data_IF_361640929525
#
_entry.id   IF_361640929525
#
_cell.length_a   1.000
_cell.length_b   1.000
_cell.length_c   1.000
_cell.angle_alpha   90.00
_cell.angle_beta   90.00
_cell.angle_gamma   90.00
#
_symmetry.space_group_name_H-M   'P 1'
#
loop_
_entity.id
_entity.type
_entity.pdbx_description
1 polymer ?
#
# COMPACT_ATOMS: atom_id res chain seq x y z
N UNK A 1 -30.55 52.05 17.34
CA UNK A 1 -30.48 50.21 17.65
C UNK A 1 -29.27 49.40 16.53
N UNK A 2 -28.12 49.50 17.13
CA UNK A 2 -27.08 48.76 16.36
C UNK A 2 -27.12 47.31 16.12
N UNK A 3 -27.73 45.89 15.52
CA UNK A 3 -27.61 45.10 15.87
C UNK A 3 -26.24 44.53 15.48
N UNK A 4 -25.37 43.94 16.46
CA UNK A 4 -24.00 42.96 16.28
C UNK A 4 -24.48 41.43 15.62
N UNK A 5 -23.70 41.50 14.46
CA UNK A 5 -23.70 40.06 13.64
C UNK A 5 -22.67 39.53 14.78
N UNK A 6 -23.20 38.10 15.63
CA UNK A 6 -21.73 37.35 16.15
C UNK A 6 -21.79 36.56 15.27
N UNK A 7 -20.37 36.47 14.23
CA UNK A 7 -19.78 35.35 13.86
C UNK A 7 -19.13 33.85 14.58
N UNK A 8 -19.64 33.16 14.55
CA UNK A 8 -19.28 31.86 15.43
C UNK A 8 -18.47 31.25 14.36
N UNK A 9 -17.36 31.74 14.50
CA UNK A 9 -16.11 30.49 13.76
C UNK A 9 -16.13 29.09 14.54
N UNK A 10 -16.25 28.38 14.30
CA UNK A 10 -16.24 27.01 14.57
C UNK A 10 -14.85 26.68 14.23
N UNK A 11 -13.75 26.99 14.97
CA UNK A 11 -12.43 25.91 15.17
C UNK A 11 -12.77 24.29 15.19
N UNK A 12 -12.46 23.66 13.98
CA UNK A 12 -12.37 22.20 13.72
C UNK A 12 -10.90 22.17 14.27
N UNK A 13 -11.00 21.54 15.14
CA UNK A 13 -9.58 21.27 15.50
C UNK A 13 -9.87 19.60 15.31
N UNK A 14 -9.17 19.36 13.55
CA UNK A 14 -9.34 17.93 13.44
C UNK A 14 -8.05 17.77 13.64
N UNK A 15 -8.26 16.71 14.86
CA UNK A 15 -7.46 15.49 15.39
C UNK A 15 -6.47 14.50 14.55
N UNK A 16 -5.03 14.58 14.54
CA UNK A 16 -4.20 14.14 14.13
C UNK A 16 -5.14 12.63 14.35
N UNK A 17 -5.66 11.36 13.51
CA UNK A 17 -5.90 10.19 14.03
C UNK A 17 -4.58 9.19 13.88
N UNK A 18 -4.46 9.36 15.06
CA UNK A 18 -3.43 8.12 15.58
C UNK A 18 -4.34 7.07 15.04
N UNK A 19 -3.88 6.02 14.78
CA UNK A 19 -3.86 4.23 15.03
C UNK A 19 -5.56 4.59 16.58
N UNK A 20 -6.74 4.22 15.80
CA UNK A 20 -7.42 3.90 16.73
C UNK A 20 -7.94 2.59 16.84
N UNK A 21 -7.02 1.42 16.64
CA UNK A 21 -7.53 0.12 18.15
C UNK A 21 -7.12 0.72 19.35
N UNK A 22 -8.15 0.71 20.44
CA UNK A 22 -7.71 1.13 21.97
C UNK A 22 -6.28 0.20 22.20
N UNK A 23 -5.48 1.48 21.96
CA UNK A 23 -3.91 1.07 22.01
C UNK A 23 -4.37 1.28 23.97
N UNK A 24 -4.00 -0.04 25.15
CA UNK A 24 -3.71 -0.09 26.22
C UNK A 24 -2.12 0.32 25.82
N UNK A 25 -1.66 1.54 26.66
CA UNK A 25 -0.43 2.08 26.53
C UNK A 25 0.69 1.98 25.67
N UNK A 26 1.09 2.95 25.33
CA UNK A 26 2.52 3.21 23.95
C UNK A 26 3.60 2.02 25.20
N UNK A 27 3.79 0.97 24.48
CA UNK A 27 4.50 0.18 24.72
C UNK A 27 6.52 0.26 24.17
N UNK A 28 6.93 0.63 25.09
CA UNK A 28 8.56 1.15 24.71
C UNK A 28 9.03 0.38 25.63
N UNK A 29 10.13 -0.07 25.02
CA UNK A 29 11.28 -1.43 25.11
C UNK A 29 12.32 -0.64 24.79
N UNK A 30 13.51 -0.95 26.00
CA UNK A 30 14.60 -0.16 25.69
C UNK A 30 15.59 -1.34 25.12
N UNK A 31 16.15 -1.26 23.72
CA UNK A 31 16.84 -2.34 23.75
C UNK A 31 18.42 -2.66 23.75
N UNK A 32 18.72 -1.34 25.09
CA UNK A 32 20.04 -1.16 25.56
C UNK A 32 21.33 -1.43 24.85
N UNK A 33 21.36 -1.41 23.68
CA UNK A 33 22.24 -1.34 22.65
C UNK A 33 22.35 -2.78 22.26
N UNK A 34 21.10 -3.24 22.32
CA UNK A 34 20.60 -5.18 21.44
C UNK A 34 20.55 -4.70 19.90
N UNK A 35 21.38 -5.43 18.95
CA UNK A 35 21.04 -5.42 17.53
C UNK A 35 19.82 -6.07 17.22
N UNK A 36 19.21 -5.40 16.62
CA UNK A 36 17.89 -5.73 15.42
C UNK A 36 18.13 -6.15 13.92
N UNK A 37 18.11 -7.53 13.49
CA UNK A 37 18.15 -7.23 12.08
C UNK A 37 16.72 -6.99 11.21
N UNK A 38 16.89 -6.44 10.50
CA UNK A 38 16.13 -6.13 9.05
C UNK A 38 16.44 -6.95 8.10
N UNK A 39 16.14 -8.14 7.62
CA UNK A 39 16.81 -9.02 6.56
C UNK A 39 15.40 -8.48 5.26
N UNK A 40 15.37 -7.86 4.68
CA UNK A 40 14.62 -7.46 3.26
C UNK A 40 14.79 -8.65 1.97
N UNK A 41 13.95 -8.96 1.39
CA UNK A 41 13.49 -9.44 0.34
C UNK A 41 14.73 -9.28 -1.24
N UNK A 42 14.42 -7.94 -1.09
CA UNK A 42 15.13 -6.91 -2.34
C UNK A 42 14.94 -5.90 -1.67
N UNK A 43 16.29 -5.75 -1.29
CA UNK A 43 17.44 -4.38 -0.54
C UNK A 43 17.76 -3.28 -1.28
N UNK A 44 17.19 -3.43 -2.46
CA UNK A 44 17.47 -2.25 -4.00
C UNK A 44 16.32 -1.89 -4.40
N UNK A 45 15.07 -2.08 -3.95
CA UNK A 45 13.74 -1.26 -3.90
C UNK A 45 13.36 -0.58 -3.24
N UNK A 46 12.80 0.84 -3.50
CA UNK A 46 12.65 1.77 -2.61
C UNK A 46 11.94 1.39 -1.50
N UNK A 47 10.40 0.63 -2.09
CA UNK A 47 9.67 0.27 -0.78
C UNK A 47 10.36 -0.27 0.67
N UNK A 48 11.66 -1.79 0.29
CA UNK A 48 12.11 -1.93 1.45
C UNK A 48 13.12 -1.53 2.51
N UNK A 49 13.74 -0.15 1.04
CA UNK A 49 14.75 0.53 2.18
C UNK A 49 14.29 1.49 2.52
N UNK A 50 12.76 2.26 2.43
CA UNK A 50 11.80 2.98 2.98
C UNK A 50 11.34 2.53 4.61
N UNK A 51 11.23 0.65 4.02
CA UNK A 51 10.39 0.20 4.99
C UNK A 51 11.81 0.00 6.18
N UNK A 52 12.54 -0.19 5.92
CA UNK A 52 14.05 -0.45 6.57
C UNK A 52 14.51 0.68 7.12
N UNK A 53 14.24 1.58 6.45
CA UNK A 53 14.80 2.97 7.17
C UNK A 53 13.98 3.28 8.47
N UNK A 54 12.68 3.48 8.35
CA UNK A 54 11.42 3.42 9.56
C UNK A 54 11.54 2.63 10.78
N UNK A 55 11.96 1.02 10.60
CA UNK A 55 12.12 0.03 11.38
C UNK A 55 13.67 0.87 11.75
N UNK A 56 14.86 1.01 11.71
CA UNK A 56 16.09 1.45 11.91
C UNK A 56 15.96 3.03 12.85
N UNK A 57 15.16 3.44 12.34
CA UNK A 57 14.93 5.01 12.95
C UNK A 57 13.80 4.69 14.06
N UNK A 58 13.04 3.45 14.82
CA UNK A 58 12.52 3.30 15.47
C UNK A 58 13.29 2.49 16.66
N UNK A 59 14.07 1.68 16.24
CA UNK A 59 15.28 0.69 16.75
C UNK A 59 16.14 1.68 17.52
N UNK A 60 16.30 2.72 16.58
CA UNK A 60 17.45 3.67 17.36
C UNK A 60 17.23 4.50 17.95
N UNK A 61 15.72 5.02 18.00
CA UNK A 61 14.91 6.01 19.13
C UNK A 61 14.74 5.09 20.29
N UNK A 62 14.65 3.68 20.12
CA UNK A 62 14.79 3.25 21.53
C UNK A 62 16.11 2.31 22.00
N UNK A 63 17.02 2.81 21.69
CA UNK A 63 18.42 2.77 21.89
C UNK A 63 19.01 1.83 21.31
N UNK A 64 18.96 1.26 20.45
CA UNK A 64 19.17 -0.40 19.82
C UNK A 64 20.29 -0.29 18.87
N UNK A 65 20.69 -0.97 17.88
CA UNK A 65 21.32 -0.59 17.18
C UNK A 65 20.52 -1.23 15.69
N UNK A 66 20.43 -1.01 14.22
CA UNK A 66 19.36 -1.80 13.59
C UNK A 66 20.82 -2.02 12.24
N UNK A 67 20.69 -3.20 11.81
CA UNK A 67 21.23 -3.92 10.75
C UNK A 67 20.37 -4.04 9.63
N UNK A 68 20.38 -3.36 8.53
CA UNK A 68 19.75 -3.84 7.24
C UNK A 68 20.57 -4.75 6.54
N UNK A 69 19.76 -5.62 6.14
CA UNK A 69 20.28 -7.04 5.43
C UNK A 69 19.71 -7.29 3.58
N UNK A 70 19.82 -7.50 2.64
CA UNK A 70 19.75 -7.20 1.42
C UNK A 70 19.86 -9.17 1.18
N UNK A 71 18.56 -10.05 1.03
CA UNK A 71 18.51 -10.98 0.43
C UNK A 71 18.53 -11.48 -0.67
N UNK A 72 18.64 -9.97 -2.22
CA UNK A 72 18.24 -10.26 -3.11
C UNK A 72 17.67 -11.17 -3.54
N UNK A 73 16.36 -11.47 -3.53
CA UNK A 73 15.27 -12.44 -3.99
C UNK A 73 15.93 -13.65 -3.84
N UNK A 74 17.08 -14.26 -3.20
CA UNK A 74 17.64 -15.31 -3.03
C UNK A 74 17.16 -15.87 -1.75
N UNK A 75 16.29 -16.82 -1.91
CA UNK A 75 16.09 -18.26 -0.72
C UNK A 75 17.08 -18.81 0.07
N UNK A 76 18.18 -19.17 -0.15
CA UNK A 76 19.28 -19.38 0.09
C UNK A 76 19.95 -18.26 1.26
N UNK A 77 20.35 -17.31 0.60
CA UNK A 77 20.96 -16.07 1.06
C UNK A 77 20.24 -15.51 2.06
N UNK A 78 18.63 -15.38 1.89
CA UNK A 78 17.71 -15.17 3.28
C UNK A 78 17.89 -16.02 4.21
N UNK A 79 17.61 -17.47 4.11
CA UNK A 79 18.28 -18.24 5.48
C UNK A 79 19.46 -18.51 5.99
N UNK A 80 20.73 -18.26 5.00
CA UNK A 80 22.10 -17.40 5.65
C UNK A 80 22.00 -16.32 6.48
N UNK A 81 21.33 -15.37 6.26
CA UNK A 81 20.85 -14.02 6.88
C UNK A 81 20.45 -14.22 7.98
N UNK A 82 19.71 -15.42 8.12
CA UNK A 82 18.50 -15.45 9.72
C UNK A 82 20.05 -15.87 10.36
N UNK A 83 20.48 -17.25 9.53
CA UNK A 83 21.69 -17.80 10.71
C UNK A 83 22.52 -16.91 11.26
N UNK A 84 23.06 -15.91 10.16
CA UNK A 84 24.34 -14.89 10.74
C UNK A 84 23.30 -14.05 11.84
N UNK A 85 22.02 -13.62 11.73
CA UNK A 85 21.80 -12.72 12.78
C UNK A 85 21.92 -13.22 14.00
N UNK A 86 21.01 -15.03 14.08
CA UNK A 86 21.07 -15.71 15.29
C UNK A 86 22.42 -16.11 15.98
N UNK A 87 23.77 -15.82 15.07
CA UNK A 87 25.17 -16.26 15.30
C UNK A 87 25.47 -15.09 15.95
N UNK A 88 25.28 -13.94 15.91
CA UNK A 88 25.40 -12.66 16.51
C UNK A 88 24.71 -12.46 17.74
N UNK A 89 23.69 -13.08 18.35
CA UNK A 89 22.74 -13.04 19.32
C UNK A 89 21.72 -11.53 18.80
N UNK A 90 21.58 -11.46 17.73
CA UNK A 90 20.63 -10.62 17.66
C UNK A 90 19.35 -10.51 18.63
N UNK A 91 18.55 -9.44 19.38
CA UNK A 91 17.91 -9.05 19.74
C UNK A 91 16.70 -9.40 19.29
N UNK A 92 16.47 -9.20 18.26
CA UNK A 92 15.12 -9.60 17.10
C UNK A 92 15.14 -9.53 15.43
N UNK A 93 14.29 -10.20 15.02
CA UNK A 93 14.29 -10.20 13.45
C UNK A 93 13.65 -9.34 12.85
N UNK A 94 13.31 -8.67 12.00
CA UNK A 94 11.97 -7.85 11.35
C UNK A 94 12.45 -8.39 9.93
N UNK A 95 11.24 -9.24 9.17
CA UNK A 95 12.15 -9.48 8.23
C UNK A 95 10.54 -9.39 7.03
N UNK A 96 10.75 -9.02 5.58
CA UNK A 96 10.45 -9.68 4.07
C UNK A 96 10.77 -10.65 3.78
N UNK A 97 10.04 -11.74 3.08
CA UNK A 97 10.50 -12.94 3.24
C UNK A 97 10.19 -12.91 1.42
N UNK A 98 11.41 -13.78 0.89
CA UNK A 98 11.29 -13.86 -0.87
C UNK A 98 10.71 -14.97 -1.25
N UNK A 99 10.60 -16.07 -0.60
CA UNK A 99 9.64 -17.23 -0.81
C UNK A 99 8.90 -17.72 0.29
N UNK A 100 7.94 -17.90 0.19
CA UNK A 100 6.72 -17.93 1.53
C UNK A 100 7.18 -20.07 1.88
N UNK A 101 7.54 -20.33 1.00
CA UNK A 101 7.70 -22.03 1.55
C UNK A 101 8.60 -21.80 2.51
N UNK A 102 9.56 -21.06 2.24
CA UNK A 102 10.59 -20.59 3.80
C UNK A 102 10.25 -20.56 4.91
N UNK A 103 8.64 -20.00 5.13
CA UNK A 103 7.93 -19.19 6.34
C UNK A 103 8.26 -20.62 7.95
N UNK A 104 8.35 -21.83 7.74
CA UNK A 104 8.36 -22.87 8.36
C UNK A 104 9.69 -22.85 8.87
N UNK A 105 10.25 -22.99 7.68
CA UNK A 105 12.51 -23.27 8.13
C UNK A 105 12.98 -21.93 8.96
N UNK A 106 12.03 -20.57 8.65
CA UNK A 106 12.65 -19.01 9.40
C UNK A 106 12.44 -19.06 10.96
N UNK A 107 11.05 -19.32 11.03
CA UNK A 107 10.31 -19.66 12.52
C UNK A 107 11.25 -20.77 13.52
N UNK A 108 11.22 -21.53 12.47
CA UNK A 108 11.59 -23.03 13.48
C UNK A 108 13.67 -22.29 13.84
N UNK A 109 14.16 -21.93 12.90
CA UNK A 109 15.30 -21.17 13.41
C UNK A 109 15.08 -20.16 14.70
N UNK A 110 14.37 -19.47 14.59
CA UNK A 110 14.59 -18.48 15.47
C UNK A 110 13.89 -18.78 16.94
N UNK A 111 12.85 -19.52 16.95
CA UNK A 111 12.52 -20.08 18.31
C UNK A 111 13.51 -21.39 18.39
N UNK A 112 14.36 -22.07 17.97
CA UNK A 112 15.01 -22.83 18.41
C UNK A 112 15.69 -22.07 19.01
N UNK A 113 16.42 -20.62 18.62
CA UNK A 113 17.77 -19.75 19.25
C UNK A 113 16.98 -18.86 20.21
N UNK A 114 16.01 -18.77 20.72
CA UNK A 114 14.83 -18.10 21.12
C UNK A 114 14.94 -16.57 20.65
N UNK A 115 14.86 -16.39 19.65
CA UNK A 115 14.77 -14.98 18.96
C UNK A 115 13.75 -14.69 18.32
N UNK A 116 12.73 -13.32 18.76
CA UNK A 116 11.90 -13.11 18.24
C UNK A 116 11.90 -12.91 16.66
N UNK A 117 11.04 -13.37 15.84
CA UNK A 117 10.54 -12.58 14.52
C UNK A 117 9.26 -12.41 14.33
N UNK A 118 9.33 -10.77 13.25
CA UNK A 118 8.44 -10.28 12.89
C UNK A 118 8.10 -10.72 11.24
N UNK A 119 7.60 -10.82 10.82
CA UNK A 119 6.83 -10.45 9.68
C UNK A 119 6.43 -9.01 9.26
N UNK A 120 7.25 -8.33 8.09
CA UNK A 120 6.91 -7.36 6.73
C UNK A 120 6.48 -7.34 5.82
N UNK A 121 5.26 -6.92 5.25
CA UNK A 121 5.20 -6.80 3.77
C UNK A 121 4.48 -8.59 3.94
N UNK A 122 5.08 -8.93 3.60
CA UNK A 122 5.34 -10.92 3.26
C UNK A 122 4.77 -11.58 4.34
N UNK A 123 3.86 -12.25 4.54
CA UNK A 123 3.61 -12.74 5.76
C UNK A 123 4.89 -14.31 6.42
N UNK A 124 4.87 -14.34 6.74
CA UNK A 124 5.54 -15.47 7.41
C UNK A 124 4.31 -16.72 7.58
N UNK A 125 4.07 -17.91 6.93
CA UNK A 125 2.60 -18.66 6.51
C UNK A 125 2.95 -19.61 6.34
N UNK A 126 2.10 -21.35 6.63
CA UNK A 126 1.99 -22.42 6.21
C UNK A 126 0.80 -22.39 6.00
N UNK A 127 0.08 -23.02 4.60
CA UNK A 127 -0.96 -23.12 3.88
C UNK A 127 -1.89 -22.21 4.34
N UNK A 128 -1.57 -20.82 3.93
CA UNK A 128 -2.85 -19.77 4.43
C UNK A 128 -2.62 -19.37 5.77
N UNK A 129 -2.32 -20.08 6.74
CA UNK A 129 -2.04 -19.35 8.31
C UNK A 129 -0.89 -18.71 8.48
N UNK A 130 -0.88 -17.84 8.91
CA UNK A 130 0.46 -16.82 9.66
C UNK A 130 1.20 -17.39 10.73
N UNK A 131 2.67 -18.14 10.99
CA UNK A 131 2.85 -18.63 11.77
C UNK A 131 4.11 -17.89 12.97
N UNK A 132 3.84 -16.43 12.33
CA UNK A 132 4.22 -15.29 13.39
C UNK A 132 3.82 -13.80 13.21
N UNK A 133 4.17 -13.17 13.73
CA UNK A 133 3.23 -11.88 13.99
C UNK A 133 3.69 -11.06 12.66
N UNK A 134 2.65 -10.02 11.91
CA UNK A 134 2.83 -9.82 10.77
C UNK A 134 2.13 -7.89 10.65
N UNK A 135 3.01 -7.46 10.53
CA UNK A 135 2.45 -6.31 9.85
C UNK A 135 2.51 -5.79 8.50
N UNK A 136 1.64 -5.25 7.50
CA UNK A 136 1.91 -5.00 6.34
C UNK A 136 0.30 -4.58 5.74
N UNK A 137 0.39 -4.87 4.27
CA UNK A 137 -0.91 -4.72 3.72
C UNK A 137 -2.11 -4.99 3.24
N UNK A 138 -3.12 -4.40 3.43
CA UNK A 138 -4.47 -5.53 3.41
C UNK A 138 -5.05 -5.11 1.91
N UNK A 139 -4.16 -6.33 1.21
CA UNK A 139 -4.30 -6.02 -0.24
C UNK A 139 -5.96 -5.69 -0.82
N UNK A 140 -6.75 -6.34 -0.11
CA UNK A 140 -8.38 -6.80 -0.75
C UNK A 140 -9.03 -5.52 0.15
N UNK A 141 -8.50 -5.05 1.36
CA UNK A 141 -9.35 -3.51 1.45
C UNK A 141 -8.74 -2.56 1.20
N UNK A 142 -7.45 -2.62 0.55
CA UNK A 142 -6.65 -1.51 -0.69
C UNK A 142 -7.62 -1.28 -1.78
N UNK A 143 -7.52 -2.18 -2.78
CA UNK A 143 -8.45 -2.04 -3.96
C UNK A 143 -10.14 -1.50 -3.29
N UNK A 144 -10.66 -2.22 -1.96
CA UNK A 144 -11.94 -1.92 -1.73
C UNK A 144 -12.39 -0.27 -1.73
N UNK A 145 -11.18 0.18 -1.20
CA UNK A 145 -11.12 1.95 -1.23
C UNK A 145 -11.26 2.57 -2.44
N UNK A 146 -9.91 1.96 -3.31
CA UNK A 146 -10.49 2.37 -4.45
C UNK A 146 -11.51 2.29 -5.32
N UNK A 147 -12.26 1.30 -5.17
CA UNK A 147 -13.18 0.69 -6.22
C UNK A 147 -14.81 1.88 -5.46
N UNK A 148 -14.75 1.96 -4.01
CA UNK A 148 -15.47 2.76 -3.18
C UNK A 148 -15.05 4.36 -3.98
N UNK A 149 -14.44 4.34 -3.48
CA UNK A 149 -13.63 6.35 -4.39
C UNK A 149 -14.18 6.60 -5.38
N UNK A 150 -13.73 5.14 -6.77
CA UNK A 150 -14.50 5.40 -7.89
C UNK A 150 -15.40 5.58 -8.16
N UNK A 151 -16.35 4.54 -7.48
CA UNK A 151 -17.85 4.40 -7.34
C UNK A 151 -18.25 5.73 -6.92
N UNK A 152 -18.04 6.01 -5.82
CA UNK A 152 -18.57 7.54 -5.50
C UNK A 152 -18.60 8.78 -6.44
N UNK A 153 -17.19 8.90 -7.00
CA UNK A 153 -16.98 9.68 -8.09
C UNK A 153 -17.89 9.77 -9.33
N UNK A 154 -18.52 8.34 -9.88
CA UNK A 154 -19.35 8.32 -10.96
C UNK A 154 -20.89 8.66 -10.57
N UNK A 155 -20.66 8.15 -9.49
CA UNK A 155 -22.11 8.88 -8.74
C UNK A 155 -22.41 10.39 -8.78
N UNK A 156 -21.29 10.78 -7.93
CA UNK A 156 -21.47 12.30 -7.48
C UNK A 156 -21.37 13.03 -9.41
N UNK A 157 -20.69 12.71 -10.08
CA UNK A 157 -20.90 13.32 -11.79
C UNK A 157 -21.64 12.63 -12.24
N UNK A 158 -22.75 12.22 -12.45
CA UNK A 158 -23.76 11.61 -12.56
C UNK A 158 -23.34 11.05 -14.26
N UNK A 159 -22.18 9.54 -13.89
CA UNK A 159 -21.76 9.19 -15.03
C UNK A 159 -22.10 7.83 -15.34
N UNK A 160 -23.10 7.38 -14.03
CA UNK A 160 -23.64 6.17 -14.03
C UNK A 160 -24.92 5.51 -15.13
N UNK A 161 -25.58 6.61 -15.53
CA UNK A 161 -26.56 6.74 -16.48
C UNK A 161 -26.26 7.11 -18.10
N UNK A 162 -24.97 7.29 -18.32
CA UNK A 162 -24.43 7.81 -19.61
C UNK A 162 -23.91 6.39 -19.86
N UNK A 163 -24.47 6.37 -21.62
CA UNK A 163 -24.02 5.42 -22.12
C UNK A 163 -22.62 5.12 -22.75
N UNK A 164 -21.66 6.26 -22.63
CA UNK A 164 -20.55 6.30 -23.23
C UNK A 164 -19.52 6.11 -22.05
N UNK A 165 -20.10 5.60 -20.86
CA UNK A 165 -19.35 5.32 -19.17
C UNK A 165 -19.06 3.91 -19.72
N UNK A 166 -17.19 3.67 -19.27
CA UNK A 166 -16.78 2.46 -19.13
C UNK A 166 -16.18 2.21 -17.73
N UNK A 167 -16.02 1.26 -17.04
CA UNK A 167 -14.92 1.25 -16.15
C UNK A 167 -13.78 0.49 -16.53
N UNK A 168 -12.53 0.54 -16.69
CA UNK A 168 -11.76 -0.62 -16.84
C UNK A 168 -10.61 -0.57 -15.03
N UNK A 169 -10.69 -1.71 -15.05
CA UNK A 169 -9.85 -2.54 -14.16
C UNK A 169 -8.82 -2.80 -13.78
N UNK A 170 -7.59 -2.64 -14.47
CA UNK A 170 -6.30 -2.95 -14.77
C UNK A 170 -5.51 -4.34 -14.01
N UNK A 171 -5.17 -5.52 -14.17
CA UNK A 171 -5.17 -6.70 -12.94
C UNK A 171 -4.13 -7.27 -13.40
N UNK A 172 -3.50 -8.14 -12.52
CA UNK A 172 -2.00 -8.63 -11.95
C UNK A 172 -2.63 -10.14 -12.05
N UNK A 173 -3.27 -10.85 -12.86
CA UNK A 173 -3.53 -12.33 -12.20
C UNK A 173 -2.96 -13.18 -12.31
N UNK A 174 -1.58 -13.07 -12.59
CA UNK A 174 -0.49 -14.34 -11.79
C UNK A 174 0.29 -13.35 -11.09
N UNK A 175 0.20 -12.51 -10.37
CA UNK A 175 0.70 -12.22 -9.21
C UNK A 175 -0.45 -12.33 -8.19
N UNK A 176 -0.86 -13.10 -6.96
CA UNK A 176 -1.31 -13.53 -5.74
C UNK A 176 -1.31 -12.64 -5.12
N UNK A 177 -0.56 -11.44 -4.58
CA UNK A 177 -0.82 -10.31 -3.63
C UNK A 177 -1.23 -9.32 -4.44
N UNK A 178 -1.80 -9.37 -5.74
CA UNK A 178 -2.46 -8.28 -6.57
C UNK A 178 -3.59 -8.66 -6.70
N UNK A 179 -4.45 -10.18 -7.14
CA UNK A 179 -5.23 -9.98 -7.13
C UNK A 179 -6.69 -9.56 -6.49
N UNK A 180 -6.01 -9.70 -4.81
CA UNK A 180 -7.15 -9.37 -3.84
C UNK A 180 -7.41 -7.67 -4.24
N UNK A 181 -6.50 -7.28 -4.82
CA UNK A 181 -7.10 -5.90 -4.95
C UNK A 181 -7.66 -5.91 -5.76
N UNK A 182 -7.79 -6.42 -7.13
CA UNK A 182 -8.75 -6.24 -8.08
C UNK A 182 -10.20 -6.52 -7.90
N UNK A 183 -9.96 -8.05 -6.83
CA UNK A 183 -11.45 -8.47 -6.71
C UNK A 183 -11.93 -7.18 -5.53
N UNK A 184 -11.19 -6.40 -4.68
CA UNK A 184 -12.06 -5.64 -3.76
C UNK A 184 -12.42 -4.15 -4.77
N UNK A 185 -11.60 -4.01 -5.63
CA UNK A 185 -12.59 -3.24 -6.52
C UNK A 185 -13.77 -3.28 -7.18
N UNK A 186 -13.63 -4.29 -7.71
CA UNK A 186 -14.58 -4.68 -7.89
C UNK A 186 -16.32 -4.85 -7.52
N UNK A 187 -16.01 -5.41 -6.42
CA UNK A 187 -17.08 -6.27 -5.71
C UNK A 187 -17.40 -4.67 -4.65
N UNK A 188 -16.74 -3.47 -4.63
CA UNK A 188 -17.02 -2.22 -4.17
C UNK A 188 -17.77 -1.66 -5.26
N UNK A 189 -17.46 -1.29 -6.46
CA UNK A 189 -18.31 -1.01 -7.53
C UNK A 189 -19.52 -2.05 -7.60
N UNK A 190 -19.47 -2.96 -7.42
CA UNK A 190 -21.07 -3.94 -7.38
C UNK A 190 -21.54 -3.19 -6.37
N UNK A 191 -21.46 -3.38 -5.55
CA UNK A 191 -21.87 -2.93 -4.07
C UNK A 191 -22.28 -1.79 -3.98
N UNK A 192 -21.69 -0.65 -4.26
CA UNK A 192 -22.89 0.98 -4.78
C UNK A 192 -22.86 1.18 -5.95
N UNK A 193 -22.51 0.69 -7.48
CA UNK A 193 -23.51 0.79 -8.78
C UNK A 193 -24.47 -0.19 -9.30
N UNK A 194 -24.66 -1.01 -8.53
CA UNK A 194 -25.69 -2.70 -8.99
C UNK A 194 -26.22 -2.59 -10.08
N UNK A 195 -26.51 -1.17 -10.65
CA UNK A 195 -27.67 -1.03 -11.93
C UNK A 195 -26.28 -1.11 -12.98
N UNK A 196 -25.15 -0.57 -12.67
CA UNK A 196 -24.48 -0.53 -13.94
C UNK A 196 -24.16 -1.49 -14.83
N UNK A 197 -24.42 -1.77 -16.10
CA UNK A 197 -23.88 -2.22 -17.07
C UNK A 197 -23.10 -3.40 -17.14
N UNK A 198 -22.59 -4.77 -16.69
CA UNK A 198 -21.38 -5.65 -17.03
C UNK A 198 -20.43 -5.44 -18.23
N UNK A 199 -21.42 -4.73 -19.64
CA UNK A 199 -20.71 -5.28 -20.81
C UNK A 199 -19.94 -3.95 -20.64
N UNK A 200 -19.84 -2.67 -19.47
CA UNK A 200 -19.09 -1.77 -19.86
C UNK A 200 -18.50 -1.93 -18.54
N UNK A 201 -17.66 -3.10 -17.63
CA UNK A 201 -17.02 -3.53 -17.11
C UNK A 201 -15.99 -4.04 -17.85
N UNK A 202 -14.53 -3.48 -17.78
CA UNK A 202 -13.79 -4.49 -18.30
C UNK A 202 -12.68 -4.64 -17.92
N UNK A 203 -11.74 -5.54 -18.04
CA UNK A 203 -10.43 -5.86 -17.03
C UNK A 203 -9.32 -5.83 -18.17
N UNK A 204 -8.23 -5.56 -18.26
CA UNK A 204 -6.96 -6.04 -18.60
C UNK A 204 -5.71 -6.29 -17.77
N UNK A 205 -5.56 -7.59 -18.11
CA UNK A 205 -4.31 -8.11 -17.16
C UNK A 205 -2.76 -8.05 -18.44
N UNK A 206 -1.92 -7.50 -17.43
CA UNK A 206 -0.66 -7.35 -17.74
C UNK A 206 0.71 -8.11 -16.51
N UNK A 207 1.59 -7.79 -17.05
CA UNK A 207 2.85 -8.26 -16.11
C UNK A 207 3.11 -7.08 -14.79
N UNK A 208 2.29 -6.30 -14.81
CA UNK A 208 3.18 -5.16 -14.18
C UNK A 208 3.77 -3.91 -13.85
N UNK A 209 4.50 -4.19 -15.29
CA UNK A 209 5.13 -3.15 -16.17
C UNK A 209 4.64 -2.14 -16.57
N UNK A 210 5.11 -0.60 -16.60
CA UNK A 210 4.47 0.48 -17.17
C UNK A 210 4.22 -0.12 -19.06
N UNK A 211 5.08 -0.50 -19.59
CA UNK A 211 4.74 -1.10 -21.46
C UNK A 211 3.92 -1.64 -21.02
N UNK A 212 3.98 -3.32 -20.68
CA UNK A 212 2.84 -3.66 -20.72
C UNK A 212 1.35 -3.48 -20.32
N UNK A 213 1.50 -2.43 -19.53
CA UNK A 213 0.24 -1.92 -18.44
C UNK A 213 -0.57 -0.74 -20.02
N UNK A 214 0.41 0.07 -20.49
CA UNK A 214 0.01 1.07 -21.50
C UNK A 214 -0.64 0.10 -23.13
N UNK A 215 0.24 -1.06 -23.01
CA UNK A 215 -0.29 -1.59 -24.62
C UNK A 215 -2.07 -2.07 -24.36
N UNK A 216 -2.10 -2.59 -22.99
CA UNK A 216 -3.39 -3.06 -22.33
C UNK A 216 -4.62 -2.88 -22.30
N UNK A 217 -4.00 -1.52 -21.44
CA UNK A 217 -4.91 -0.11 -21.76
C UNK A 217 -5.45 0.58 -22.96
N UNK A 218 -4.62 0.50 -23.67
CA UNK A 218 -4.91 1.04 -24.94
C UNK A 218 -5.64 0.36 -25.87
N UNK A 219 -5.26 -1.19 -25.85
CA UNK A 219 -6.15 -2.12 -26.34
C UNK A 219 -7.52 -2.04 -26.44
N UNK A 220 -7.78 -1.91 -24.81
CA UNK A 220 -9.49 -1.81 -24.32
C UNK A 220 -9.77 -0.53 -24.84
N UNK A 221 -9.06 0.82 -24.61
CA UNK A 221 -9.70 1.77 -25.23
C UNK A 221 -9.81 1.64 -26.60
N UNK A 222 -8.97 1.22 -27.41
CA UNK A 222 -9.27 1.30 -28.86
C UNK A 222 -10.60 0.02 -29.32
N UNK A 223 -10.46 -0.61 -28.74
CA UNK A 223 -11.78 -2.20 -29.27
C UNK A 223 -13.04 -1.02 -28.66
N UNK A 224 -13.26 -0.43 -27.86
CA UNK A 224 -14.42 -0.08 -27.18
C UNK A 224 -14.72 1.71 -27.48
N UNK A 225 -14.48 2.05 -28.74
CA UNK A 225 -14.81 3.55 -29.57
C UNK A 225 -15.92 4.10 -29.07
N UNK A 226 -16.98 3.15 -28.72
CA UNK A 226 -18.23 4.07 -27.77
C UNK A 226 -17.98 4.21 -26.78
N UNK A 227 -17.11 3.82 -25.72
CA UNK A 227 -16.72 4.69 -24.34
C UNK A 227 -16.00 5.37 -24.41
N UNK A 228 -16.92 7.04 -24.27
CA UNK A 228 -15.62 8.39 -24.26
C UNK A 228 -15.54 8.71 -22.87
N UNK A 229 -16.08 7.85 -21.75
CA UNK A 229 -16.03 8.54 -20.54
C UNK A 229 -15.35 7.15 -19.75
N UNK A 230 -14.00 7.55 -19.42
CA UNK A 230 -13.29 6.15 -18.66
C UNK A 230 -13.43 6.44 -17.04
N UNK A 231 -13.76 5.43 -16.61
CA UNK A 231 -13.25 5.48 -15.11
C UNK A 231 -12.20 4.39 -14.50
N UNK A 232 -11.29 4.42 -14.32
CA UNK A 232 -9.84 3.44 -14.47
C UNK A 232 -8.91 3.25 -13.14
N UNK A 233 -9.47 1.78 -12.60
CA UNK A 233 -8.31 1.57 -11.53
C UNK A 233 -7.74 0.23 -11.76
N UNK A 234 -6.93 0.07 -10.86
CA UNK A 234 -6.00 -1.60 -11.04
C UNK A 234 -5.00 -1.75 -9.66
N UNK A 235 -4.69 -3.13 -9.81
CA UNK A 235 -3.71 -3.93 -8.61
C UNK A 235 -2.57 -2.91 -8.64
N UNK A 236 -2.25 -1.94 -9.49
CA UNK A 236 -0.44 -1.44 -9.08
C UNK A 236 -1.15 0.05 -9.91
N UNK A 237 -0.12 1.12 -9.36
CA UNK A 237 0.07 1.81 -9.94
C UNK A 237 1.04 2.69 -11.54
N UNK A 238 1.31 1.27 -11.89
CA UNK A 238 2.30 1.36 -12.89
C UNK A 238 1.28 1.30 -14.35
N UNK A 239 0.32 0.42 -13.69
CA UNK A 239 -1.10 0.10 -14.88
C UNK A 239 -2.08 1.29 -14.88
N UNK A 240 -2.40 1.81 -13.50
CA UNK A 240 -3.03 2.90 -13.64
C UNK A 240 -2.19 4.02 -14.31
N UNK A 241 -1.66 4.70 -13.98
CA UNK A 241 -0.67 6.01 -15.05
C UNK A 241 -0.33 5.80 -16.06
N UNK A 242 -0.04 3.97 -16.79
CA UNK A 242 0.05 4.42 -18.33
C UNK A 242 -1.34 3.90 -18.62
N UNK A 243 -2.77 3.92 -18.14
CA UNK A 243 -3.95 3.94 -18.71
C UNK A 243 -4.20 5.55 -19.05
N UNK A 244 -3.76 6.46 -17.85
CA UNK A 244 -3.94 7.89 -18.01
C UNK A 244 -2.92 8.26 -19.30
N UNK A 245 -1.33 7.54 -19.52
CA UNK A 245 -1.02 8.05 -20.82
C UNK A 245 -1.45 7.58 -22.26
N UNK A 246 -2.51 5.99 -22.03
CA UNK A 246 -3.07 5.80 -23.35
C UNK A 246 -4.26 6.56 -23.15
N UNK A 247 -4.82 7.36 -22.44
CA UNK A 247 -6.23 7.91 -22.49
C UNK A 247 -5.53 9.25 -23.39
N UNK A 248 -4.36 10.05 -22.80
CA UNK A 248 -4.09 10.88 -23.45
C UNK A 248 -3.77 10.60 -24.89
N UNK A 249 -2.98 10.05 -24.91
CA UNK A 249 -2.47 9.29 -26.67
C UNK A 249 -3.96 9.52 -27.51
N UNK A 250 -4.65 8.79 -26.86
CA UNK A 250 -6.28 8.80 -27.39
C UNK A 250 -7.35 9.88 -27.18
N UNK A 251 -6.88 10.92 -26.34
CA UNK A 251 -7.77 12.15 -26.58
C UNK A 251 -8.94 11.88 -25.81
N UNK A 252 -8.79 10.92 -24.71
CA UNK A 252 -9.97 10.82 -24.30
C UNK A 252 -9.56 11.44 -22.75
N UNK A 253 -8.61 11.69 -21.93
CA UNK A 253 -8.13 12.23 -20.83
C UNK A 253 -9.39 13.06 -20.38
N UNK A 254 -9.67 14.14 -20.75
CA UNK A 254 -10.60 15.46 -20.33
C UNK A 254 -11.68 14.73 -19.67
N UNK A 255 -12.11 13.63 -20.09
CA UNK A 255 -13.61 12.82 -19.81
C UNK A 255 -13.46 11.60 -18.92
N UNK A 256 -12.23 11.73 -18.35
CA UNK A 256 -11.32 10.36 -17.64
C UNK A 256 -11.39 10.48 -16.44
N UNK A 257 -11.44 9.90 -15.48
CA UNK A 257 -10.96 9.48 -14.21
C UNK A 257 -9.59 8.11 -13.70
N UNK A 258 -8.88 8.71 -13.47
CA UNK A 258 -7.90 6.81 -13.16
C UNK A 258 -7.88 7.43 -11.28
N UNK A 259 -7.59 6.22 -11.12
CA UNK A 259 -7.41 5.90 -9.34
C UNK A 259 -6.18 5.15 -9.06
N UNK A 260 -5.21 5.87 -8.77
CA UNK A 260 -3.96 4.67 -8.79
C UNK A 260 -3.92 4.33 -7.22
N UNK A 261 -2.53 3.06 -7.21
CA UNK A 261 -2.87 2.58 -5.99
C UNK A 261 -1.42 2.36 -5.28
N UNK A 262 -1.32 3.13 -4.66
CA UNK A 262 0.19 3.26 -3.83
C UNK A 262 0.77 4.70 -3.63
N UNK A 263 0.06 5.63 -4.15
CA UNK A 263 0.65 6.80 -4.63
C UNK A 263 2.02 7.58 -4.90
N UNK A 264 2.35 6.47 -4.72
CA UNK A 264 3.94 6.80 -5.48
C UNK A 264 4.02 7.73 -6.96
N UNK A 265 3.54 7.07 -7.89
CA UNK A 265 3.77 7.60 -8.81
C UNK A 265 2.44 8.70 -9.19
N UNK A 266 1.20 8.47 -8.78
CA UNK A 266 0.37 9.92 -8.86
C UNK A 266 0.94 11.03 -8.17
N UNK A 267 1.49 11.15 -7.20
CA UNK A 267 2.28 12.63 -6.50
C UNK A 267 2.93 13.13 -7.26
N UNK A 268 3.71 12.27 -7.82
CA UNK A 268 4.46 13.15 -9.02
C UNK A 268 3.67 13.48 -9.93
N UNK A 269 2.75 12.72 -10.92
CA UNK A 269 1.77 13.28 -11.76
C UNK A 269 1.35 14.52 -11.27
N UNK A 270 0.80 14.68 -9.94
CA UNK A 270 0.55 15.76 -9.55
C UNK A 270 1.18 17.16 -9.54
N UNK A 271 2.50 16.51 -8.76
CA UNK A 271 3.36 17.76 -8.97
C UNK A 271 3.52 18.13 -10.04
N UNK A 272 3.54 17.44 -11.18
CA UNK A 272 4.32 17.61 -12.32
C UNK A 272 3.04 18.55 -13.40
N UNK A 273 2.17 18.03 -13.24
CA UNK A 273 1.23 18.65 -13.95
C UNK A 273 -0.05 19.29 -13.28
N UNK A 274 -0.46 19.13 -12.10
CA UNK A 274 -1.26 19.58 -11.23
C UNK A 274 -2.80 19.24 -11.36
N UNK A 275 -3.73 19.16 -10.27
CA UNK A 275 -4.79 18.97 -10.53
C UNK A 275 -6.03 18.68 -11.44
N UNK A 276 -5.79 19.67 -12.45
CA UNK A 276 -6.38 20.39 -13.68
C UNK A 276 -5.75 19.35 -15.17
N UNK A 277 -4.20 19.02 -14.93
CA UNK A 277 -3.37 18.49 -15.80
C UNK A 277 -3.12 17.38 -16.71
N UNK A 278 -4.24 16.34 -15.62
CA UNK A 278 -4.08 15.02 -15.70
C UNK A 278 -4.96 14.55 -15.63
N UNK A 279 -5.76 13.50 -15.65
CA UNK A 279 -7.25 12.36 -15.62
C UNK A 279 -6.69 11.24 -14.38
N UNK A 280 -5.39 11.43 -13.61
CA UNK A 280 -5.29 10.63 -11.94
C UNK A 280 -5.63 11.60 -10.99
N UNK A 281 -6.85 11.28 -11.12
CA UNK A 281 -7.59 12.34 -9.72
C UNK A 281 -7.59 11.47 -8.39
N UNK A 282 -7.42 10.47 -7.53
CA UNK A 282 -6.92 9.81 -6.38
C UNK A 282 -6.11 8.84 -6.76
N UNK A 283 -5.59 8.59 -5.17
CA UNK A 283 -4.61 6.96 -5.80
C UNK A 283 -4.84 6.36 -3.90
N UNK A 284 -5.07 5.18 -3.70
CA UNK A 284 -4.95 4.38 -2.40
C UNK A 284 -3.86 4.32 -2.02
N UNK A 285 -3.24 5.59 -0.91
CA UNK A 285 -1.80 5.30 -0.27
C UNK A 285 -1.95 4.53 0.79
N UNK A 286 -0.73 3.55 0.58
CA UNK A 286 -0.17 3.37 1.97
C UNK A 286 1.07 3.89 1.83
N UNK A 287 1.78 3.19 3.49
CA UNK A 287 2.91 3.68 3.73
C UNK A 287 3.87 2.35 4.15
N UNK A 288 5.19 2.28 3.52
CA UNK A 288 6.45 1.61 3.81
C UNK A 288 6.90 1.69 4.87
N UNK A 289 7.12 3.43 5.70
CA UNK A 289 7.47 3.73 6.79
C UNK A 289 6.36 2.75 7.92
N UNK A 290 5.37 3.29 8.07
CA UNK A 290 4.09 2.10 9.00
C UNK A 290 4.42 1.24 8.98
N UNK A 291 4.75 0.25 7.95
CA UNK A 291 4.79 -1.64 7.94
C UNK A 291 6.17 -1.51 8.81
N UNK A 292 7.27 -1.00 8.49
CA UNK A 292 8.47 -0.90 9.40
C UNK A 292 8.34 -0.34 10.51
N UNK A 293 7.91 0.78 11.21
CA UNK A 293 7.90 1.15 12.48
C UNK A 293 6.90 0.05 13.03
N UNK A 294 6.02 -0.17 12.78
CA UNK A 294 5.21 -1.19 13.12
C UNK A 294 5.74 -2.35 13.67
N UNK A 295 6.58 -2.84 12.33
CA UNK A 295 6.85 -4.46 12.93
C UNK A 295 7.67 -4.55 14.12
N UNK A 296 8.51 -3.19 14.39
CA UNK A 296 9.32 -2.53 15.32
C UNK A 296 8.61 -2.88 16.78
N UNK A 297 7.48 -1.91 16.67
CA UNK A 297 6.29 -2.06 17.59
C UNK A 297 5.74 -3.09 18.14
N UNK A 298 5.75 -4.27 17.39
CA UNK A 298 5.47 -5.75 17.52
C UNK A 298 6.85 -6.54 18.18
N UNK A 299 7.49 -6.21 17.16
CA UNK A 299 8.86 -6.69 18.04
C UNK A 299 8.89 -6.93 19.41
N UNK A 300 8.76 -5.11 19.50
CA UNK A 300 9.12 -4.46 20.92
C UNK A 300 7.86 -5.35 22.16
N UNK A 301 6.96 -5.50 21.93
CA UNK A 301 5.63 -6.52 22.73
C UNK A 301 5.84 -7.56 22.78
N UNK A 302 7.36 -8.18 21.90
CA UNK A 302 7.60 -9.92 22.35
C UNK A 302 8.21 -9.56 23.14
N UNK A 303 9.14 -9.00 22.78
CA UNK A 303 10.35 -8.45 23.89
C UNK A 303 9.86 -7.99 25.43
N UNK A 304 8.93 -7.34 25.56
CA UNK A 304 8.47 -6.70 26.77
C UNK A 304 7.31 -7.74 27.47
N UNK A 305 7.48 -9.09 26.92
CA UNK A 305 6.56 -10.08 27.41
C UNK A 305 5.07 -10.22 27.49
N UNK A 306 4.81 -8.99 26.27
CA UNK A 306 3.06 -9.23 25.99
C UNK A 306 2.41 -9.96 25.12
N UNK A 307 1.22 -10.28 25.02
CA UNK A 307 1.01 -10.89 23.63
C UNK A 307 1.23 -10.24 22.15
N UNK A 308 1.87 -10.60 21.48
CA UNK A 308 2.01 -9.97 20.11
C UNK A 308 0.53 -9.86 19.53
N UNK A 309 0.56 -8.39 18.92
CA UNK A 309 -0.32 -8.67 17.70
C UNK A 309 -0.03 -9.35 16.48
N UNK A 310 -1.07 -10.58 16.31
CA UNK A 310 -0.63 -11.63 14.95
C UNK A 310 -0.91 -10.72 13.33
N UNK A 311 -1.88 -9.86 13.69
CA UNK A 311 -2.01 -9.16 11.89
C UNK A 311 -2.54 -7.84 12.35
N UNK A 312 -1.49 -7.25 12.16
CA UNK A 312 -1.47 -5.42 11.84
C UNK A 312 -1.63 -5.09 10.34
N UNK A 313 -3.05 -4.35 10.23
CA UNK A 313 -3.17 -4.49 8.27
C UNK A 313 -2.89 -3.05 9.08
N UNK A 314 -1.85 -2.08 8.04
CA UNK A 314 -1.46 -0.52 7.67
C UNK A 314 -3.09 0.04 6.88
N UNK A 315 -3.41 0.93 7.60
CA UNK A 315 -4.81 1.26 6.42
C UNK A 315 -4.62 1.82 5.31
N UNK A 316 -5.20 1.32 3.96
CA UNK A 316 -5.03 2.18 2.92
C UNK A 316 -5.76 4.05 3.15
N UNK A 317 -5.13 5.19 2.81
CA UNK A 317 -5.75 6.18 2.83
C UNK A 317 -5.84 6.60 1.64
N UNK A 318 -7.09 7.51 0.88
CA UNK A 318 -7.39 7.87 -0.67
C UNK A 318 -6.69 9.13 -0.14
N UNK A 319 -5.54 9.39 -1.45
CA UNK A 319 -5.18 10.66 -1.13
C UNK A 319 -5.56 11.30 -2.66
N UNK A 320 -5.54 12.44 -3.30
CA UNK A 320 -6.21 13.58 -3.72
C UNK A 320 -4.93 14.80 -4.35
N UNK A 321 -5.04 15.29 -4.94
CA UNK A 321 -4.03 16.31 -5.70
C UNK A 321 -4.35 17.72 -4.51
N UNK A 322 -5.57 17.65 -3.74
CA UNK A 322 -5.79 18.48 -2.78
C UNK A 322 -5.33 18.17 -1.75
N UNK A 323 -5.12 17.09 -0.96
CA UNK A 323 -5.17 16.45 0.35
C UNK A 323 -3.48 15.27 0.71
N UNK A 324 -2.61 14.68 -0.58
CA UNK A 324 -1.86 14.28 -0.89
C UNK A 324 -0.17 14.77 0.22
N UNK A 325 0.04 15.76 0.28
CA UNK A 325 0.93 16.80 0.99
C UNK A 325 1.13 16.41 2.14
N UNK A 326 -0.55 16.49 2.84
CA UNK A 326 -0.64 16.34 4.19
C UNK A 326 -0.67 15.01 4.54
N UNK A 327 -1.30 14.19 3.66
CA UNK A 327 -1.54 12.54 4.36
C UNK A 327 -0.40 11.75 4.17
N UNK A 328 0.54 11.96 2.99
CA UNK A 328 1.80 11.33 3.04
C UNK A 328 2.72 11.96 3.39
N UNK A 329 2.63 13.51 4.19
CA UNK A 329 4.04 13.57 4.83
C UNK A 329 5.38 13.91 3.53
N UNK A 330 6.44 13.21 4.38
CA UNK A 330 7.57 12.87 3.80
C UNK A 330 7.30 12.07 2.34
N UNK A 331 6.89 10.89 2.36
CA UNK A 331 6.48 10.64 1.21
C UNK A 331 5.96 11.16 0.22
N UNK A 332 5.52 12.15 0.19
CA UNK A 332 5.00 13.18 -1.06
C UNK A 332 6.08 14.11 -1.41
N UNK A 333 7.51 13.99 -0.70
CA UNK A 333 8.61 14.96 -1.78
C UNK A 333 8.87 13.97 -2.21
N UNK A 334 9.15 14.43 -3.77
CA UNK A 334 10.10 13.84 -4.69
C UNK A 334 11.05 12.88 -4.32
N UNK A 335 11.17 11.29 -4.75
CA UNK A 335 12.37 10.80 -4.61
C UNK A 335 13.69 11.68 -5.06
N UNK A 336 14.33 11.45 -4.44
CA UNK A 336 16.17 12.60 -4.90
C UNK A 336 16.77 11.77 -5.64
#
# INVERSE_FOLDING_TARGET
MKLMALSMAALMAMSMGAFAGETEGEVSYDFAGGTVYGIYKAGDQTWFIDEGDAAKAKVEADGGEFIYVDAKMSPEEYLKDIDNAIANNAAGIVTCIPDQTLSQAAVDKCKEAGIPIVAGDDALEVDGEKIAPWVGIDAYNIGAANGEWIANYAIDNGLLDKEDTGLLIMTMDTVSSCVPRAEGELDKWHELCPDFPEDRIFTADYDGTTEKGNTASAAIFTANPQITTWLVTGANEEGTICACRALEDAGLDANACVVGLGGYMAKDEWNNKGADGTCMKAAAYFSSLQVGEGTVIVLEQILSGQEPTMETAVPATIVTPENYKEVMGKDAEPAE
#
